data_IF_605843251237
#
_entry.id   IF_605843251237
#
_cell.length_a   1.000
_cell.length_b   1.000
_cell.length_c   1.000
_cell.angle_alpha   90.00
_cell.angle_beta   90.00
_cell.angle_gamma   90.00
#
_symmetry.space_group_name_H-M   'P 1'
#
loop_
_entity.id
_entity.type
_entity.pdbx_description
1 polymer ?
#
# COMPACT_ATOMS: atom_id res chain seq x y z
N UNK A 1 0.52 -3.42 -6.97
CA UNK A 1 -0.37 -2.83 -5.54
C UNK A 1 0.63 -2.22 -4.64
N UNK A 2 0.43 -1.16 -4.26
CA UNK A 2 0.95 -0.07 -3.66
C UNK A 2 0.22 0.37 -2.02
N UNK A 3 0.99 0.85 -1.06
CA UNK A 3 0.31 1.18 0.37
C UNK A 3 -0.75 1.97 0.31
N UNK A 4 -1.78 2.14 0.78
CA UNK A 4 -3.26 3.06 0.78
C UNK A 4 -3.69 3.29 1.90
N UNK A 5 -4.23 4.81 1.74
CA UNK A 5 -4.69 5.43 3.11
C UNK A 5 -5.97 6.46 3.36
N UNK A 6 -6.92 6.67 4.17
CA UNK A 6 -7.86 7.72 4.11
C UNK A 6 -8.93 8.05 4.86
N UNK A 7 -9.33 9.38 4.77
CA UNK A 7 -10.57 10.33 5.62
C UNK A 7 -11.84 11.05 5.32
N UNK A 8 -12.83 10.32 5.24
CA UNK A 8 -14.67 11.10 4.63
C UNK A 8 -15.84 10.76 5.71
N UNK A 9 -16.96 11.16 5.46
CA UNK A 9 -18.33 10.86 6.11
C UNK A 9 -19.42 10.53 5.09
N UNK A 10 -19.95 9.50 5.03
CA UNK A 10 -21.70 8.86 4.80
C UNK A 10 -21.92 9.09 3.60
N UNK A 11 -22.48 7.91 2.45
CA UNK A 11 -23.60 8.05 1.33
C UNK A 11 -23.01 8.03 -0.07
N UNK A 12 -23.30 6.15 0.13
CA UNK A 12 -23.60 5.69 -1.21
C UNK A 12 -22.00 4.78 -2.06
N UNK A 13 -22.28 3.98 -3.19
CA UNK A 13 -21.48 2.74 -2.88
C UNK A 13 -20.28 2.99 -4.17
N UNK A 14 -19.17 3.02 -3.81
CA UNK A 14 -17.74 3.09 -4.34
C UNK A 14 -16.69 1.40 -4.56
N UNK A 15 -16.26 1.24 -6.00
CA UNK A 15 -15.88 -0.04 -5.37
C UNK A 15 -13.75 0.37 -5.00
N UNK A 16 -13.97 -1.09 -4.96
CA UNK A 16 -11.83 -1.15 -4.39
C UNK A 16 -11.30 -1.29 -4.94
N UNK A 17 -10.59 -0.80 -5.72
CA UNK A 17 -9.42 -1.55 -7.05
C UNK A 17 -8.28 -2.47 -6.13
N UNK A 18 -7.74 -3.89 -6.53
CA UNK A 18 -6.74 -4.51 -6.19
C UNK A 18 -5.42 -3.96 -5.68
N UNK A 19 -5.68 -2.45 -6.31
CA UNK A 19 -4.68 -1.63 -6.23
C UNK A 19 -4.80 -0.26 -5.67
N UNK A 20 -6.08 0.09 -4.95
CA UNK A 20 -6.50 1.12 -4.04
C UNK A 20 -7.20 0.95 -3.02
N UNK A 21 -6.69 0.98 -1.73
CA UNK A 21 -7.72 1.22 -0.64
C UNK A 21 -7.45 2.38 -0.18
N UNK A 22 -8.33 3.26 -0.24
CA UNK A 22 -7.94 4.53 -0.03
C UNK A 22 -9.77 4.75 0.26
N UNK A 23 -10.16 4.02 1.37
CA UNK A 23 -11.42 4.50 1.93
C UNK A 23 -11.66 5.56 3.18
N UNK A 24 -12.34 6.84 2.91
CA UNK A 24 -12.05 7.79 3.32
C UNK A 24 -13.11 7.52 4.75
N UNK A 25 -12.49 7.82 6.13
CA UNK A 25 -13.35 8.55 7.61
C UNK A 25 -13.28 9.72 8.16
N UNK A 26 -14.21 10.53 8.45
CA UNK A 26 -14.65 11.95 9.12
C UNK A 26 -16.06 11.34 9.61
N UNK A 27 -15.56 11.16 11.38
CA UNK A 27 -17.09 11.47 12.55
C UNK A 27 -16.57 12.45 12.88
N UNK A 28 -17.45 13.45 12.68
CA UNK A 28 -17.81 14.53 14.04
C UNK A 28 -17.70 14.50 15.56
N UNK A 29 -17.37 13.62 15.77
CA UNK A 29 -17.43 12.64 17.25
C UNK A 29 -15.94 13.38 18.18
N UNK A 30 -15.91 13.74 19.33
CA UNK A 30 -15.08 14.69 19.82
C UNK A 30 -14.24 12.86 19.91
N UNK A 31 -12.92 12.58 20.64
CA UNK A 31 -12.01 11.53 20.96
C UNK A 31 -12.37 11.45 22.47
N UNK A 32 -13.96 10.99 22.52
CA UNK A 32 -14.42 10.16 23.93
C UNK A 32 -15.96 9.86 23.36
N UNK A 33 -16.03 8.81 22.66
CA UNK A 33 -17.69 8.17 22.70
C UNK A 33 -17.81 6.81 21.89
N UNK A 34 -17.13 5.72 22.98
CA UNK A 34 -17.53 4.64 21.82
C UNK A 34 -18.55 4.40 22.17
N UNK A 35 -19.54 4.16 21.31
CA UNK A 35 -20.95 3.66 20.95
C UNK A 35 -20.56 1.86 21.60
N UNK A 36 -21.36 1.23 22.97
CA UNK A 36 -21.04 -0.04 23.31
C UNK A 36 -21.41 -0.77 22.08
N UNK A 37 -20.52 -1.55 21.24
CA UNK A 37 -20.68 -2.54 20.70
C UNK A 37 -20.87 -3.95 22.10
N UNK A 38 -22.01 -4.61 21.77
CA UNK A 38 -22.35 -5.57 22.65
C UNK A 38 -22.58 -6.43 22.16
N UNK A 39 -22.20 -7.79 22.36
CA UNK A 39 -21.73 -9.31 21.54
C UNK A 39 -20.74 -9.78 20.95
N UNK A 40 -20.39 -11.01 20.32
CA UNK A 40 -19.40 -11.30 19.93
C UNK A 40 -18.68 -10.72 18.56
N UNK A 41 -18.88 -9.61 17.85
CA UNK A 41 -18.25 -8.50 17.49
C UNK A 41 -17.96 -7.37 17.99
N UNK A 42 -17.62 -7.35 19.46
CA UNK A 42 -16.84 -6.55 20.34
C UNK A 42 -15.74 -7.01 20.79
N UNK A 43 -16.01 -8.37 21.36
CA UNK A 43 -14.67 -9.25 21.14
C UNK A 43 -13.54 -9.47 19.99
N UNK A 44 -14.27 -9.62 18.94
CA UNK A 44 -13.15 -9.18 17.26
C UNK A 44 -12.58 -7.50 17.11
N UNK A 45 -13.65 -7.03 17.90
CA UNK A 45 -13.16 -5.04 17.53
C UNK A 45 -11.99 -4.88 18.51
N UNK A 46 -12.26 -5.84 19.83
CA UNK A 46 -11.15 -5.47 21.30
C UNK A 46 -9.86 -5.83 21.00
N UNK A 47 -9.75 -7.55 20.31
CA UNK A 47 -8.51 -8.07 19.61
C UNK A 47 -8.02 -7.30 18.33
N UNK A 48 -8.54 -6.80 17.33
CA UNK A 48 -8.24 -5.77 16.49
C UNK A 48 -7.82 -4.51 16.49
N UNK A 49 -8.43 -3.96 18.05
CA UNK A 49 -7.83 -2.76 18.75
C UNK A 49 -6.15 -3.30 19.13
N UNK A 50 -6.33 -4.17 19.94
CA UNK A 50 -4.75 -4.40 20.10
C UNK A 50 -4.02 -5.02 19.49
N UNK A 51 -4.50 -5.69 18.29
CA UNK A 51 -3.54 -5.61 16.90
C UNK A 51 -2.73 -4.11 16.26
N UNK A 52 -3.68 -3.17 16.51
CA UNK A 52 -3.08 -1.89 15.73
C UNK A 52 -2.67 -1.38 16.45
N UNK A 53 -2.96 -1.48 18.19
CA UNK A 53 -1.85 -0.47 18.80
C UNK A 53 -0.76 -1.47 18.82
N UNK A 54 -0.28 -2.85 18.94
CA UNK A 54 0.85 -3.30 18.93
C UNK A 54 1.89 -2.90 17.47
N UNK A 55 1.01 -2.56 16.14
CA UNK A 55 2.17 -2.50 15.09
C UNK A 55 2.25 -0.91 14.92
N UNK A 56 1.23 -0.12 15.91
CA UNK A 56 1.76 1.55 16.21
C UNK A 56 3.00 1.67 17.09
N UNK A 57 2.93 0.84 18.17
CA UNK A 57 4.10 0.95 19.12
C UNK A 57 5.05 0.65 18.63
N UNK A 58 5.16 -1.00 17.95
CA UNK A 58 6.39 -0.86 17.12
C UNK A 58 6.65 -0.16 16.29
N UNK A 59 6.03 0.46 15.21
CA UNK A 59 6.14 1.38 14.05
C UNK A 59 7.08 2.68 15.23
N UNK A 60 6.40 3.07 15.77
CA UNK A 60 6.68 4.30 16.95
C UNK A 60 8.14 3.96 17.46
N UNK A 61 8.34 2.82 18.53
CA UNK A 61 9.78 2.64 18.71
C UNK A 61 10.64 2.33 17.57
N UNK A 62 10.44 1.81 16.82
CA UNK A 62 11.66 1.58 15.13
C UNK A 62 11.72 2.82 14.86
N UNK A 63 11.28 4.00 14.81
CA UNK A 63 11.25 5.27 14.19
C UNK A 63 12.33 5.66 15.11
N UNK A 64 11.85 5.58 16.58
CA UNK A 64 12.78 6.53 17.73
C UNK A 64 14.50 5.53 17.22
N UNK A 65 14.05 4.36 17.39
CA UNK A 65 15.35 3.51 17.68
C UNK A 65 15.96 3.74 16.54
N UNK A 66 15.79 4.32 15.35
CA UNK A 66 16.69 4.12 14.23
C UNK A 66 16.57 5.79 13.62
N UNK A 67 16.30 6.46 14.60
CA UNK A 67 16.26 7.82 14.34
C UNK A 67 15.78 9.06 13.05
N UNK A 68 14.48 8.25 12.77
CA UNK A 68 13.73 8.42 11.67
C UNK A 68 12.77 9.57 12.03
N UNK A 69 12.40 10.44 12.83
CA UNK A 69 11.77 10.95 13.24
C UNK A 69 13.08 12.61 12.42
N UNK A 70 12.10 13.48 11.82
CA UNK A 70 12.44 14.54 11.12
C UNK A 70 11.54 16.03 11.88
N UNK A 71 12.98 17.17 12.14
CA UNK A 71 12.49 17.91 13.01
C UNK A 71 10.82 18.54 11.78
N UNK A 72 10.07 18.89 12.50
CA UNK A 72 8.21 19.49 11.95
C UNK A 72 9.05 20.72 11.09
N UNK A 73 9.37 20.01 9.89
CA UNK A 73 9.35 21.54 8.80
C UNK A 73 8.76 21.33 7.62
N UNK A 74 7.24 21.06 7.29
CA UNK A 74 6.23 21.29 6.35
C UNK A 74 6.83 19.51 6.04
N UNK A 75 5.75 19.22 5.10
CA UNK A 75 5.37 17.98 4.82
C UNK A 75 6.20 17.42 3.58
N UNK A 76 7.12 16.96 3.53
CA UNK A 76 8.44 16.34 2.33
C UNK A 76 7.86 16.60 0.92
N UNK A 77 8.07 17.81 -0.15
CA UNK A 77 7.25 17.50 -1.35
C UNK A 77 6.87 16.23 -1.98
N UNK A 78 8.46 15.26 -2.34
CA UNK A 78 8.43 14.37 -2.71
C UNK A 78 7.43 13.44 -1.72
N UNK A 79 7.43 13.43 -0.45
CA UNK A 79 6.02 12.57 -0.16
C UNK A 79 5.50 13.11 -0.18
N UNK A 80 5.00 14.17 -0.15
CA UNK A 80 3.26 14.61 -0.78
C UNK A 80 3.00 14.53 -1.83
N UNK A 81 3.46 14.03 -2.71
CA UNK A 81 3.35 14.19 -4.39
C UNK A 81 3.64 12.13 -4.53
N UNK A 82 4.32 11.34 -3.42
CA UNK A 82 4.35 9.91 -3.82
C UNK A 82 3.26 9.47 -2.69
N UNK A 83 3.19 10.33 -2.15
CA UNK A 83 1.47 9.53 -1.01
C UNK A 83 0.33 9.71 -2.30
N UNK A 84 0.04 8.79 -2.81
CA UNK A 84 -0.63 8.34 -3.86
C UNK A 84 -2.01 8.36 -3.28
N UNK A 85 -2.76 9.69 -3.17
CA UNK A 85 -3.56 9.55 -2.07
C UNK A 85 -4.82 10.71 -2.78
N UNK A 86 -5.17 10.26 -3.48
CA UNK A 86 -6.93 10.09 -3.60
C UNK A 86 -7.79 10.62 -2.38
N UNK A 87 -8.08 11.80 -2.44
CA UNK A 87 -9.13 12.19 -1.36
C UNK A 87 -10.14 12.19 -1.84
N UNK A 88 -10.82 11.08 -1.38
CA UNK A 88 -12.64 11.07 -1.37
C UNK A 88 -12.94 11.73 -0.77
N UNK A 89 -14.01 13.20 -1.58
CA UNK A 89 -14.57 13.85 -0.34
C UNK A 89 -16.14 12.86 -0.99
N UNK A 90 -16.72 12.13 0.41
CA UNK A 90 -18.11 11.81 -0.01
C UNK A 90 -18.79 13.04 0.62
N UNK A 91 -19.18 13.43 -1.10
CA UNK A 91 -20.05 15.18 -0.66
C UNK A 91 -20.97 14.90 -2.40
N UNK A 92 -22.08 14.92 -2.36
CA UNK A 92 -23.02 14.39 -3.21
C UNK A 92 -23.05 13.86 -4.37
N UNK A 93 -24.44 12.54 -4.77
CA UNK A 93 -24.76 12.33 -5.88
C UNK A 93 -23.55 11.67 -6.72
N UNK A 94 -22.70 10.78 -6.26
CA UNK A 94 -22.02 9.58 -7.35
C UNK A 94 -22.87 8.59 -7.37
N UNK A 95 -23.98 8.96 -8.75
CA UNK A 95 -24.75 8.33 -9.15
C UNK A 95 -24.29 6.97 -10.35
N UNK A 96 -22.76 6.24 -9.84
CA UNK A 96 -21.82 5.46 -10.40
C UNK A 96 -21.93 4.49 -9.59
N UNK A 97 -22.52 3.00 -10.00
CA UNK A 97 -22.13 1.76 -9.24
C UNK A 97 -20.61 1.48 -9.53
N UNK A 98 -20.52 0.80 -8.19
CA UNK A 98 -18.84 0.61 -8.02
C UNK A 98 -18.67 -0.61 -9.36
N UNK A 99 -19.27 -1.36 -10.25
CA UNK A 99 -18.71 -2.25 -10.97
C UNK A 99 -18.78 -1.67 -12.50
N UNK A 100 -18.62 -0.55 -12.50
CA UNK A 100 -18.59 0.32 -13.51
C UNK A 100 -16.98 1.32 -13.90
N UNK A 101 -16.41 1.34 -12.57
CA UNK A 101 -15.25 1.93 -12.52
C UNK A 101 -13.66 0.41 -12.50
N UNK A 102 -13.37 1.00 -13.77
CA UNK A 102 -12.53 0.09 -14.21
C UNK A 102 -10.75 0.73 -13.16
N UNK A 103 -10.02 -0.05 -13.79
CA UNK A 103 -8.91 -0.24 -12.65
C UNK A 103 -7.92 1.03 -12.99
N UNK A 104 -7.62 1.31 -14.35
CA UNK A 104 -6.93 2.37 -14.91
C UNK A 104 -7.46 3.30 -14.73
N UNK A 105 -9.20 3.76 -14.49
CA UNK A 105 -9.98 5.05 -14.86
C UNK A 105 -9.46 5.86 -13.29
N UNK A 106 -9.97 4.76 -12.36
CA UNK A 106 -9.31 5.41 -10.89
C UNK A 106 -8.17 6.01 -10.34
N UNK A 107 -7.48 6.18 -11.42
CA UNK A 107 -5.75 7.12 -11.53
C UNK A 107 -5.99 7.93 -12.52
N UNK A 108 -6.79 8.07 -12.93
CA UNK A 108 -7.54 9.21 -14.00
C UNK A 108 -8.64 10.18 -13.81
N UNK A 109 -9.38 9.83 -13.10
CA UNK A 109 -10.48 10.33 -13.01
C UNK A 109 -10.54 11.70 -12.13
N UNK A 110 -11.11 12.52 -12.45
CA UNK A 110 -11.26 13.92 -11.39
C UNK A 110 -11.45 14.44 -10.45
N UNK A 111 -13.00 13.05 -10.34
CA UNK A 111 -13.35 12.60 -9.05
C UNK A 111 -12.37 12.50 -7.65
N UNK A 112 -11.57 11.99 -8.06
CA UNK A 112 -10.28 11.71 -6.73
C UNK A 112 -8.89 12.54 -7.00
N UNK A 113 -8.88 13.15 -6.54
CA UNK A 113 -8.12 14.32 -6.19
C UNK A 113 -6.62 14.11 -5.38
N UNK A 114 -5.13 14.35 -6.26
CA UNK A 114 -4.23 14.32 -5.25
C UNK A 114 -4.21 15.08 -3.60
N UNK A 115 -3.84 14.87 -2.66
CA UNK A 115 -3.22 16.02 -1.03
C UNK A 115 -2.60 17.04 -2.27
N UNK A 116 -1.42 16.64 -3.18
CA UNK A 116 -0.93 17.83 -3.60
C UNK A 116 -1.48 19.17 -4.31
N UNK A 117 -2.49 18.77 -5.38
CA UNK A 117 -3.22 19.67 -5.66
C UNK A 117 -4.38 20.65 -5.23
N UNK A 118 -4.13 20.48 -3.49
CA UNK A 118 -5.03 21.16 -2.50
C UNK A 118 -3.88 22.76 -2.12
N UNK A 119 -4.18 23.69 -2.14
CA UNK A 119 -3.45 24.47 -1.18
C UNK A 119 -2.62 23.91 0.21
N UNK A 120 -1.38 24.13 0.48
CA UNK A 120 -0.87 23.53 1.62
C UNK A 120 -1.68 23.77 2.97
N UNK A 121 -2.45 24.80 3.31
CA UNK A 121 -3.38 25.42 4.50
C UNK A 121 -4.20 23.93 4.39
N UNK A 122 -5.34 23.41 3.16
CA UNK A 122 -5.47 22.20 2.79
C UNK A 122 -5.45 21.11 3.35
N UNK A 123 -3.68 20.87 2.85
CA UNK A 123 -3.05 19.55 2.99
C UNK A 123 -2.95 19.40 4.31
N UNK A 124 -3.06 20.61 4.75
CA UNK A 124 -2.57 20.45 6.63
C UNK A 124 -3.90 20.20 7.52
N UNK A 125 -4.74 20.96 7.54
CA UNK A 125 -6.14 20.71 7.03
C UNK A 125 -6.56 18.62 7.27
N UNK A 126 -6.27 18.46 5.85
CA UNK A 126 -6.27 16.88 5.98
C UNK A 126 -5.27 16.03 6.72
N UNK A 127 -4.45 16.64 6.97
CA UNK A 127 -3.39 15.49 7.67
C UNK A 127 -3.74 15.76 9.23
N UNK A 128 -4.41 16.72 9.84
CA UNK A 128 -4.67 17.15 11.08
C UNK A 128 -6.03 16.30 11.31
N UNK A 129 -7.45 16.48 10.30
CA UNK A 129 -8.92 16.91 11.25
C UNK A 129 -9.50 15.33 10.95
N UNK A 130 -8.38 14.42 10.53
CA UNK A 130 -9.15 12.91 9.54
C UNK A 130 -8.35 11.96 9.37
N UNK A 131 -8.85 10.89 9.80
CA UNK A 131 -8.61 9.31 10.03
C UNK A 131 -7.88 8.57 8.86
N UNK A 132 -6.46 8.28 9.27
CA UNK A 132 -5.14 8.18 8.59
C UNK A 132 -5.19 6.61 8.44
N UNK A 133 -5.73 5.66 7.68
CA UNK A 133 -5.57 4.32 7.96
C UNK A 133 -4.49 3.80 6.98
N UNK A 134 -3.44 2.65 7.02
CA UNK A 134 -2.70 2.52 6.05
C UNK A 134 -2.25 1.14 5.92
N UNK A 135 -2.22 0.49 4.65
CA UNK A 135 -2.02 -0.65 4.60
C UNK A 135 -0.26 -1.13 3.88
N UNK A 136 0.25 -1.84 4.81
CA UNK A 136 1.53 -2.35 4.29
C UNK A 136 1.35 -4.12 3.57
N UNK A 137 2.37 -4.34 2.93
CA UNK A 137 2.49 -6.00 2.84
C UNK A 137 3.80 -6.21 3.05
N UNK A 138 4.15 -7.53 3.18
CA UNK A 138 5.71 -7.92 3.04
C UNK A 138 6.34 -7.53 2.04
N UNK A 139 7.37 -7.10 1.81
CA UNK A 139 7.82 -6.05 1.23
C UNK A 139 8.80 -6.95 -0.42
N UNK A 140 8.94 -8.14 0.08
CA UNK A 140 9.53 -8.96 -1.05
C UNK A 140 8.10 -9.72 -1.92
N UNK A 141 6.89 -10.03 -0.89
CA UNK A 141 5.88 -10.35 -2.29
C UNK A 141 5.25 -9.10 -2.49
N UNK A 142 5.64 -7.91 -1.89
CA UNK A 142 5.01 -6.34 -2.81
C UNK A 142 5.92 -6.52 -4.06
N UNK A 143 7.41 -6.78 -4.25
CA UNK A 143 8.45 -6.58 -5.34
C UNK A 143 7.51 -7.42 -6.37
N UNK A 144 7.19 -8.98 -5.77
CA UNK A 144 7.23 -9.82 -7.20
C UNK A 144 5.96 -9.84 -7.84
N UNK A 145 4.67 -8.90 -6.55
CA UNK A 145 3.04 -8.47 -6.94
C UNK A 145 3.10 -7.25 -7.49
N UNK A 146 4.56 -6.78 -7.70
CA UNK A 146 4.69 -5.11 -8.71
C UNK A 146 5.07 -5.89 -10.25
N UNK A 147 6.38 -6.98 -10.10
CA UNK A 147 6.52 -7.49 -11.06
C UNK A 147 5.63 -8.04 -12.21
N UNK A 148 4.80 -8.97 -11.24
CA UNK A 148 3.86 -9.57 -11.67
C UNK A 148 2.36 -8.77 -12.58
N UNK A 149 1.45 -7.46 -12.03
CA UNK A 149 1.29 -7.05 -12.01
C UNK A 149 1.96 -5.61 -13.76
N UNK A 150 3.18 -5.35 -13.62
CA UNK A 150 3.54 -4.16 -14.13
C UNK A 150 4.29 -5.37 -15.41
N UNK A 151 5.21 -6.00 -15.32
CA UNK A 151 6.19 -6.28 -16.60
C UNK A 151 5.69 -7.40 -16.87
N UNK A 152 4.32 -8.98 -17.08
CA UNK A 152 4.31 -9.77 -17.23
C UNK A 152 2.53 -9.67 -18.13
N UNK A 153 2.18 -8.80 -17.82
CA UNK A 153 0.84 -7.85 -18.54
C UNK A 153 0.93 -6.71 -19.41
N UNK A 154 -0.05 -6.90 -19.89
CA UNK A 154 0.53 -5.62 -21.41
C UNK A 154 0.10 -4.27 -20.70
N UNK A 155 0.43 -3.96 -19.54
CA UNK A 155 0.40 -2.33 -19.59
C UNK A 155 1.54 -1.11 -20.28
N UNK A 156 1.15 -0.60 -21.41
CA UNK A 156 1.87 -0.04 -22.12
C UNK A 156 2.93 0.72 -21.44
N UNK A 157 3.12 1.41 -20.82
CA UNK A 157 4.16 2.03 -19.95
C UNK A 157 5.02 1.14 -19.15
N UNK A 158 4.73 0.26 -18.24
CA UNK A 158 6.01 -0.67 -17.65
C UNK A 158 6.59 -1.99 -18.77
N UNK A 159 5.60 -2.61 -19.84
CA UNK A 159 5.84 -3.43 -20.59
C UNK A 159 6.42 -2.91 -21.64
N UNK A 160 6.37 -1.36 -22.09
CA UNK A 160 7.18 -1.46 -23.71
C UNK A 160 8.28 -0.43 -22.68
N UNK A 161 7.89 1.10 -22.36
CA UNK A 161 9.33 1.70 -21.83
C UNK A 161 9.84 1.40 -20.60
N UNK A 162 9.48 0.76 -19.53
CA UNK A 162 10.32 0.20 -18.82
C UNK A 162 10.88 -1.36 -19.22
N UNK A 163 10.47 -2.03 -19.67
CA UNK A 163 11.08 -3.10 -20.00
C UNK A 163 12.79 -2.75 -21.42
N UNK A 164 11.91 -1.87 -22.09
CA UNK A 164 13.21 -1.81 -22.79
C UNK A 164 14.13 -0.83 -21.82
N UNK A 165 13.99 -0.30 -21.11
CA UNK A 165 14.83 0.32 -20.08
C UNK A 165 15.74 -0.75 -19.21
N UNK A 166 15.25 -1.76 -19.08
CA UNK A 166 16.02 -2.70 -18.27
C UNK A 166 16.35 -3.33 -19.90
N UNK A 167 16.18 -3.95 -20.62
CA UNK A 167 16.56 -4.78 -21.52
C UNK A 167 17.86 -4.17 -22.03
N UNK A 168 18.16 -2.57 -22.07
CA UNK A 168 18.87 -2.26 -22.75
C UNK A 168 19.78 -1.70 -21.81
N UNK A 169 19.91 -1.95 -20.49
CA UNK A 169 20.91 -2.14 -19.29
C UNK A 169 21.56 -3.52 -19.21
N UNK A 170 20.74 -4.52 -19.55
CA UNK A 170 20.96 -6.11 -19.21
C UNK A 170 21.30 -6.78 -20.07
N UNK A 171 20.74 -6.50 -21.56
CA UNK A 171 20.95 -7.61 -23.14
C UNK A 171 21.60 -6.49 -23.48
N UNK A 172 22.73 -7.65 -24.09
CA UNK A 172 23.10 -7.59 -25.37
C UNK A 172 22.71 -7.62 -27.13
N UNK A 173 21.81 -8.11 -27.03
CA UNK A 173 20.53 -7.38 -28.02
C UNK A 173 18.92 -7.23 -27.01
N UNK A 174 18.75 -5.80 -27.05
CA UNK A 174 17.72 -5.10 -26.24
C UNK A 174 16.29 -5.96 -27.22
N UNK A 175 16.27 -6.00 -28.42
CA UNK A 175 15.55 -6.22 -29.62
C UNK A 175 14.52 -7.56 -29.26
N UNK A 176 15.16 -7.96 -28.73
CA UNK A 176 14.05 -9.78 -28.08
C UNK A 176 13.32 -9.21 -27.43
N UNK A 177 12.16 -10.50 -28.26
CA UNK A 177 10.32 -9.89 -27.94
C UNK A 177 10.16 -10.55 -26.67
N UNK A 178 11.38 -11.43 -25.76
CA UNK A 178 11.22 -11.88 -24.69
C UNK A 178 10.86 -10.76 -23.44
N UNK A 179 10.11 -11.38 -22.73
CA UNK A 179 9.48 -10.69 -21.68
C UNK A 179 10.85 -10.32 -20.85
N UNK A 180 11.34 -9.39 -19.88
CA UNK A 180 11.88 -9.01 -18.81
C UNK A 180 12.15 -10.16 -17.86
N UNK A 181 13.16 -10.86 -17.17
CA UNK A 181 13.24 -11.50 -16.54
C UNK A 181 13.46 -11.17 -15.16
N UNK A 182 12.60 -11.73 -14.03
CA UNK A 182 12.70 -11.22 -12.50
C UNK A 182 14.42 -11.17 -12.12
N UNK A 183 15.20 -11.82 -12.43
CA UNK A 183 16.49 -11.51 -11.94
C UNK A 183 17.01 -10.01 -12.47
N UNK A 184 16.31 -9.75 -14.03
CA UNK A 184 16.48 -8.01 -14.76
C UNK A 184 15.98 -7.28 -14.08
N UNK A 185 14.41 -7.54 -13.43
CA UNK A 185 14.05 -6.66 -12.65
C UNK A 185 14.73 -6.36 -11.10
N UNK A 186 15.45 -7.25 -10.71
CA UNK A 186 15.96 -7.10 -9.53
C UNK A 186 17.28 -6.34 -9.44
N UNK A 187 18.12 -6.27 -10.19
CA UNK A 187 19.38 -5.93 -10.82
C UNK A 187 18.32 -4.44 -11.37
N UNK A 188 18.01 -4.12 -11.85
CA UNK A 188 17.23 -2.58 -12.41
C UNK A 188 17.06 -1.94 -11.03
N UNK A 189 16.37 -2.64 -9.99
CA UNK A 189 16.10 -2.20 -8.93
C UNK A 189 17.70 -1.72 -8.34
N UNK A 190 18.10 -2.67 -8.01
CA UNK A 190 19.14 -2.81 -6.99
C UNK A 190 20.28 -1.52 -7.35
N UNK A 191 20.59 -1.17 -9.21
CA UNK A 191 21.02 -0.02 -9.53
C UNK A 191 20.65 1.35 -9.73
N UNK A 192 19.63 1.59 -8.79
CA UNK A 192 18.70 2.58 -8.63
C UNK A 192 18.83 3.15 -7.41
N UNK A 193 18.90 4.61 -7.01
CA UNK A 193 18.86 5.28 -6.07
C UNK A 193 17.24 4.75 -5.15
N UNK A 194 17.07 4.40 -4.00
CA UNK A 194 15.75 4.03 -3.43
C UNK A 194 14.76 5.49 -3.94
N UNK A 195 15.09 6.85 -3.65
CA UNK A 195 14.29 7.62 -3.88
C UNK A 195 13.81 8.29 -5.75
N UNK A 196 14.77 7.26 -6.53
CA UNK A 196 14.34 7.66 -7.74
C UNK A 196 13.49 6.67 -8.32
N UNK A 197 13.15 5.68 -7.71
CA UNK A 197 12.18 4.19 -7.55
C UNK A 197 10.23 4.38 -8.11
N UNK A 198 10.20 3.56 -8.94
CA UNK A 198 8.74 3.68 -9.13
C UNK A 198 8.14 3.82 -7.66
N UNK A 199 6.80 3.99 -7.29
CA UNK A 199 5.57 3.78 -6.55
C UNK A 199 4.98 2.31 -6.46
N UNK A 200 5.35 1.54 -7.57
CA UNK A 200 4.84 0.44 -7.07
C UNK A 200 5.60 -0.92 -6.58
N UNK A 201 7.27 -0.24 -7.01
CA UNK A 201 8.47 -1.14 -6.01
C UNK A 201 9.52 0.07 -4.87
N UNK A 202 8.86 1.17 -5.60
CA UNK A 202 9.50 1.94 -3.83
C UNK A 202 8.97 1.50 -2.46
N UNK A 203 10.06 1.53 -1.76
CA UNK A 203 9.86 1.28 0.14
C UNK A 203 8.76 2.12 0.66
N UNK A 204 8.07 1.48 1.49
CA UNK A 204 6.93 1.69 1.85
C UNK A 204 7.22 2.96 2.95
N UNK A 205 8.64 3.00 3.84
CA UNK A 205 9.18 3.91 4.61
C UNK A 205 9.28 5.25 3.53
N UNK A 206 9.38 4.88 2.36
CA UNK A 206 10.35 5.93 1.24
C UNK A 206 8.59 6.66 1.05
N UNK A 207 7.83 5.76 0.43
CA UNK A 207 6.31 5.99 -0.23
C UNK A 207 5.38 6.94 0.96
N UNK A 208 5.35 6.46 2.28
CA UNK A 208 4.34 6.90 3.23
C UNK A 208 4.84 8.03 4.24
N UNK A 209 5.91 7.89 4.56
CA UNK A 209 6.81 8.31 5.89
C UNK A 209 6.26 7.79 7.00
N UNK A 210 6.29 7.16 7.27
CA UNK A 210 5.31 6.43 8.67
C UNK A 210 6.17 6.82 10.17
N UNK A 211 7.23 7.38 10.04
CA UNK A 211 7.66 8.01 11.22
C UNK A 211 6.88 9.21 10.95
N UNK A 212 6.89 10.36 10.71
CA UNK A 212 6.31 11.37 10.23
C UNK A 212 5.22 11.86 10.09
N UNK A 213 4.17 10.91 9.96
CA UNK A 213 2.24 10.95 9.85
C UNK A 213 2.05 10.08 10.62
N UNK A 214 1.22 10.69 11.59
CA UNK A 214 0.37 9.77 12.24
C UNK A 214 -0.79 8.99 11.34
N UNK A 215 -0.61 7.68 12.06
CA UNK A 215 -1.34 6.61 11.13
C UNK A 215 -2.38 6.04 12.20
N UNK A 216 -3.78 6.37 11.86
CA UNK A 216 -5.01 5.67 13.00
C UNK A 216 -5.03 4.48 12.71
N UNK A 217 -4.87 4.12 11.85
CA UNK A 217 -4.57 2.22 11.10
C UNK A 217 -3.27 1.87 10.53
N UNK A 218 -2.75 0.74 11.18
CA UNK A 218 -1.97 0.12 10.58
C UNK A 218 -2.32 -1.48 9.84
N UNK A 219 -3.06 -1.05 8.29
CA UNK A 219 -3.54 -2.65 7.77
C UNK A 219 -2.19 -3.42 7.85
N UNK A 220 -2.60 -4.48 7.12
CA UNK A 220 -1.71 -5.62 6.22
C UNK A 220 -2.36 -6.66 5.66
N UNK A 221 -1.74 -6.84 4.09
CA UNK A 221 -2.06 -7.37 3.49
C UNK A 221 -2.75 -9.18 3.62
N UNK A 222 -1.78 -9.50 4.96
CA UNK A 222 -2.04 -10.97 4.79
C UNK A 222 -3.46 -10.49 6.62
N UNK A 223 -3.80 -9.34 6.66
CA UNK A 223 -4.85 -9.04 7.62
C UNK A 223 -6.23 -8.36 6.67
N UNK A 224 -6.16 -8.69 5.52
CA UNK A 224 -6.74 -7.14 4.58
C UNK A 224 -8.15 -7.37 4.74
N UNK A 225 -8.87 -8.19 4.54
CA UNK A 225 -10.52 -8.22 4.80
C UNK A 225 -10.72 -8.04 6.13
N UNK A 226 -10.34 -8.54 7.01
CA UNK A 226 -10.51 -8.09 8.59
C UNK A 226 -10.30 -6.38 8.80
N UNK A 227 -8.98 -5.97 8.34
CA UNK A 227 -8.36 -4.22 8.35
C UNK A 227 -9.32 -3.48 7.76
N UNK A 228 -9.96 -4.41 6.53
CA UNK A 228 -10.78 -3.19 5.43
C UNK A 228 -12.57 -3.22 6.20
N UNK A 229 -12.76 -4.07 6.81
CA UNK A 229 -13.71 -3.87 7.36
C UNK A 229 -13.99 -3.11 8.78
N UNK A 230 -13.14 -3.30 9.53
CA UNK A 230 -12.91 -2.13 10.87
C UNK A 230 -12.44 -0.91 10.20
N UNK A 231 -12.11 -0.95 9.42
CA UNK A 231 -11.76 0.59 8.40
C UNK A 231 -13.54 1.19 7.91
N UNK A 232 -13.93 0.47 7.08
CA UNK A 232 -15.37 0.82 6.81
C UNK A 232 -16.12 1.03 8.15
N UNK A 233 -16.09 0.25 8.99
CA UNK A 233 -16.88 0.97 10.33
C UNK A 233 -16.69 1.94 11.01
N UNK A 234 -15.14 2.23 11.29
CA UNK A 234 -14.29 3.36 11.58
C UNK A 234 -14.53 4.67 11.36
N UNK A 235 -15.02 4.34 9.61
CA UNK A 235 -15.24 5.72 8.74
C UNK A 235 -16.35 6.49 8.85
N UNK A 236 -17.34 5.32 9.46
CA UNK A 236 -18.88 5.51 9.16
C UNK A 236 -19.19 5.00 7.92
N UNK A 237 -18.90 4.23 6.80
CA UNK A 237 -19.55 4.07 5.75
C UNK A 237 -20.61 3.00 6.25
N UNK A 238 -22.14 2.79 4.74
CA UNK A 238 -22.73 2.27 4.62
C UNK A 238 -22.76 0.75 5.12
N UNK A 239 -23.56 0.26 5.93
CA UNK A 239 -23.18 -1.44 6.56
C UNK A 239 -23.61 -2.39 4.96
N UNK A 240 -23.90 -2.02 4.33
CA UNK A 240 -23.67 -2.43 2.68
C UNK A 240 -22.63 -2.36 1.77
N UNK A 241 -21.51 -1.74 2.15
CA UNK A 241 -20.41 -1.40 1.95
C UNK A 241 -19.17 -2.55 1.90
N UNK A 242 -18.25 -3.41 1.57
CA UNK A 242 -18.09 -4.04 2.07
C UNK A 242 -16.54 -4.29 0.91
N UNK A 243 -15.47 -4.54 1.63
CA UNK A 243 -14.07 -5.03 1.01
C UNK A 243 -14.62 -6.14 -0.14
N UNK A 244 -14.58 -5.44 -1.60
CA UNK A 244 -14.74 -6.65 -2.89
C UNK A 244 -13.31 -7.37 -2.86
N UNK A 245 -13.46 -8.84 -2.99
CA UNK A 245 -12.89 -9.92 -3.27
C UNK A 245 -12.11 -9.88 -4.64
N UNK A 246 -12.40 -8.62 -5.30
CA UNK A 246 -11.69 -8.72 -6.56
C UNK A 246 -10.37 -8.60 -7.00
N UNK A 247 -9.49 -9.15 -8.13
CA UNK A 247 -8.60 -8.75 -8.81
C UNK A 247 -8.53 -8.30 -9.96
N UNK A 248 -7.42 -7.15 -10.49
CA UNK A 248 -7.32 -7.28 -11.66
C UNK A 248 -7.45 -7.88 -12.72
N UNK A 249 -5.99 -8.73 -12.31
CA UNK A 249 -6.73 -10.49 -13.14
C UNK A 249 -6.97 -11.47 -12.90
N UNK A 250 -7.93 -12.00 -12.50
CA UNK A 250 -8.97 -13.04 -11.81
C UNK A 250 -8.65 -13.86 -11.88
N UNK A 251 -8.06 -14.52 -13.39
CA UNK A 251 -7.37 -15.72 -13.69
C UNK A 251 -6.40 -16.30 -12.83
N UNK A 252 -6.01 -14.95 -11.89
CA UNK A 252 -4.82 -15.34 -11.50
C UNK A 252 -4.91 -15.82 -10.01
N UNK A 253 -3.94 -16.57 -8.82
CA UNK A 253 -3.92 -16.53 -7.39
C UNK A 253 -3.32 -14.86 -7.65
N UNK A 254 -3.49 -14.47 -5.98
CA UNK A 254 -3.15 -13.53 -5.75
C UNK A 254 -1.25 -13.84 -5.08
N UNK A 255 -0.45 -12.64 -5.52
CA UNK A 255 1.01 -13.36 -4.87
C UNK A 255 0.59 -13.62 -3.47
N UNK A 256 1.27 -14.90 -3.16
CA UNK A 256 1.76 -15.25 -1.60
C UNK A 256 3.22 -15.91 -1.45
N UNK A 257 3.57 -15.83 -0.24
CA UNK A 257 4.83 -16.42 0.06
C UNK A 257 5.60 -17.55 -0.95
N UNK A 258 4.43 -18.75 -1.19
CA UNK A 258 5.17 -19.77 -2.09
C UNK A 258 5.61 -18.99 -3.48
N UNK A 259 4.83 -18.37 -3.74
CA UNK A 259 4.50 -17.48 -5.05
C UNK A 259 6.18 -17.03 -5.30
N UNK A 260 6.37 -15.99 -4.11
CA UNK A 260 7.69 -14.97 -3.79
C UNK A 260 8.84 -15.95 -3.33
N UNK A 261 8.92 -17.04 -3.32
CA UNK A 261 9.79 -18.60 -3.16
C UNK A 261 10.27 -18.51 -4.73
N UNK A 262 9.37 -19.11 -5.29
CA UNK A 262 9.42 -19.24 -6.31
C UNK A 262 10.37 -18.33 -7.95
N UNK A 263 9.78 -17.10 -7.65
CA UNK A 263 10.88 -15.92 -8.14
C UNK A 263 12.32 -15.96 -7.18
N UNK A 264 12.32 -15.88 -6.32
CA UNK A 264 13.41 -15.53 -5.12
C UNK A 264 14.62 -16.66 -5.56
N UNK A 265 13.78 -18.36 -5.99
CA UNK A 265 14.92 -19.24 -6.22
C UNK A 265 15.73 -18.83 -7.82
N UNK A 266 15.21 -18.20 -8.33
CA UNK A 266 15.56 -17.46 -9.44
C UNK A 266 17.05 -16.85 -9.10
N UNK A 267 17.06 -16.24 -8.14
CA UNK A 267 18.19 -14.63 -7.78
C UNK A 267 19.40 -15.66 -6.85
N UNK A 268 20.55 -15.14 -7.07
CA UNK A 268 21.59 -14.68 -6.18
C UNK A 268 21.48 -14.63 -5.38
N UNK A 269 22.87 -15.01 -4.23
CA UNK A 269 22.62 -14.92 -2.55
C UNK A 269 22.70 -13.02 -2.38
N UNK A 270 23.65 -12.94 -3.36
CA UNK A 270 23.97 -11.42 -3.76
C UNK A 270 22.83 -10.43 -3.82
N UNK A 271 22.16 -11.01 -5.08
CA UNK A 271 20.57 -10.37 -5.65
C UNK A 271 20.08 -10.17 -4.41
N UNK A 272 19.85 -10.97 -3.63
CA UNK A 272 18.69 -11.66 -2.20
C UNK A 272 19.34 -10.80 -1.14
N UNK A 273 20.75 -10.54 -0.95
CA UNK A 273 21.01 -9.38 0.15
C UNK A 273 20.90 -7.97 -0.02
N UNK A 274 21.01 -8.06 -1.45
CA UNK A 274 21.03 -6.37 -2.07
C UNK A 274 19.43 -6.04 -2.08
N UNK A 275 18.98 -6.79 -2.38
CA UNK A 275 17.12 -6.06 -2.30
C UNK A 275 16.67 -6.41 -0.96
N UNK A 276 17.02 -7.24 -0.29
CA UNK A 276 16.28 -7.04 1.15
C UNK A 276 17.03 -5.84 1.71
N UNK A 277 18.12 -5.43 1.65
CA UNK A 277 18.77 -4.21 1.82
C UNK A 277 18.29 -2.58 1.63
N UNK A 278 17.97 -2.73 0.09
CA UNK A 278 17.16 -2.25 -0.20
C UNK A 278 15.17 -1.50 0.10
N UNK A 279 14.62 -2.71 0.81
CA UNK A 279 13.94 -2.57 1.38
C UNK A 279 13.80 -2.78 3.04
N UNK A 280 14.88 -2.85 3.71
CA UNK A 280 15.47 -3.27 4.97
C UNK A 280 14.71 -2.21 6.09
N UNK A 281 14.25 -1.18 5.80
CA UNK A 281 13.46 -0.63 6.84
C UNK A 281 12.11 -0.87 6.86
N UNK A 282 11.37 -1.55 5.72
CA UNK A 282 10.13 -1.50 5.88
C UNK A 282 10.07 -3.06 6.64
N UNK A 283 11.05 -3.84 6.36
CA UNK A 283 10.86 -5.21 7.22
C UNK A 283 10.98 -4.45 9.14
N UNK A 284 11.64 -4.13 9.39
CA UNK A 284 11.85 -3.46 10.78
C UNK A 284 10.44 -2.50 10.86
N UNK A 285 9.73 -1.43 10.54
CA UNK A 285 8.98 -0.47 10.48
C UNK A 285 7.32 -1.38 10.85
N UNK A 286 7.63 -2.46 10.05
CA UNK A 286 6.02 -3.39 10.08
C UNK A 286 5.92 -4.52 10.20
N UNK A 287 7.06 -5.03 11.43
CA UNK A 287 7.84 -6.45 11.85
C UNK A 287 7.16 -7.44 10.82
N UNK A 288 8.18 -7.57 9.93
CA UNK A 288 7.77 -8.44 8.74
C UNK A 288 9.39 -9.40 9.55
N UNK A 289 9.16 -10.79 9.26
CA UNK A 289 10.66 -11.52 9.14
C UNK A 289 11.35 -11.40 8.02
N UNK A 290 12.73 -11.17 7.95
CA UNK A 290 13.95 -11.32 6.72
C UNK A 290 14.25 -12.70 6.57
N UNK A 291 13.79 -13.92 7.53
CA UNK A 291 14.25 -14.93 7.38
C UNK A 291 13.46 -15.70 6.11
N UNK A 292 13.88 -15.86 4.93
CA UNK A 292 13.03 -16.91 3.79
C UNK A 292 12.42 -18.01 4.47
N UNK A 293 13.08 -18.68 5.80
CA UNK A 293 12.45 -20.02 6.19
C UNK A 293 11.61 -19.77 7.18
N UNK A 294 10.81 -18.91 7.78
CA UNK A 294 9.52 -18.39 8.46
C UNK A 294 8.20 -18.14 7.54
N UNK A 295 8.45 -18.20 5.83
CA UNK A 295 7.73 -18.26 5.43
C UNK A 295 6.83 -19.84 4.88
N UNK A 296 7.75 -20.72 5.40
CA UNK A 296 7.25 -22.29 5.58
C UNK A 296 6.36 -22.61 6.19
N UNK A 297 6.57 -22.27 7.64
CA UNK A 297 5.95 -22.36 9.09
C UNK A 297 4.70 -22.65 9.17
N UNK A 298 3.70 -21.85 8.54
CA UNK A 298 2.25 -21.68 8.70
C UNK A 298 1.61 -22.41 7.08
N UNK A 299 2.39 -23.35 6.53
CA UNK A 299 1.53 -24.45 6.13
C UNK A 299 1.30 -25.63 5.94
N UNK A 300 0.65 -26.09 6.85
CA UNK A 300 0.56 -27.28 7.41
C UNK A 300 -0.80 -27.12 8.22
#
# INVERSE_FOLDING_TARGET
GAGARAQVKRGDAVRMSSSLIHFMGQTGLPARTQLPLTGPFSDRFEDWLMIQNDRKNTLASVCLEKNLLKSRSKLDFHVANQLFRTIFLLQADLNMKAAEIEHDNIHRTSVIKKLTSYPPEKQEEFLSNYTKVMFTRHPLERLVSAYRDKLLHSEPFYSITVANEIRAMFRKNNNSSEKVSFQEFVNFIITKQPNALDIHWKPMFLLCDPCNIHYDVLGKYETLGLDSEHVLKIIGAPESMHYPSLKRYSSEKRTTGDITLEYFRQLSSEQIEKIKKVYQLDFFLFNYSMKYEDYFSTGG
#
